data_IF_612666976740
#
_entry.id   IF_612666976740
#
_cell.length_a   1.000
_cell.length_b   1.000
_cell.length_c   1.000
_cell.angle_alpha   90.00
_cell.angle_beta   90.00
_cell.angle_gamma   90.00
#
_symmetry.space_group_name_H-M   'P 1'
#
loop_
_entity.id
_entity.type
_entity.pdbx_description
1 polymer ?
#
# COMPACT_ATOMS: atom_id res chain seq x y z
N UNK A 1 19.07 -32.23 29.91
CA UNK A 1 19.57 -30.98 29.14
C UNK A 1 19.43 -31.73 27.72
N UNK A 2 18.40 -30.87 27.03
CA UNK A 2 17.94 -30.97 25.24
C UNK A 2 18.59 -29.60 24.71
N UNK A 3 18.84 -29.55 23.99
CA UNK A 3 19.15 -28.14 23.11
C UNK A 3 18.40 -27.40 22.69
N UNK A 4 18.10 -26.06 23.11
CA UNK A 4 17.19 -25.40 22.47
C UNK A 4 17.89 -24.68 21.16
N UNK A 5 17.82 -25.41 20.38
CA UNK A 5 18.31 -24.61 19.08
C UNK A 5 17.38 -23.63 18.55
N UNK A 6 18.22 -22.26 19.20
CA UNK A 6 18.04 -20.86 18.47
C UNK A 6 18.69 -21.13 16.53
N UNK A 7 17.64 -21.33 15.93
CA UNK A 7 17.63 -21.26 14.41
C UNK A 7 17.80 -19.47 14.51
N UNK A 8 19.55 -18.99 14.42
CA UNK A 8 19.64 -18.14 13.70
C UNK A 8 19.35 -17.91 12.35
N UNK A 9 18.55 -16.85 11.84
CA UNK A 9 18.22 -16.42 10.44
C UNK A 9 19.64 -16.13 10.07
N UNK A 10 20.51 -16.57 9.22
CA UNK A 10 21.79 -16.25 8.28
C UNK A 10 21.48 -14.55 7.43
N UNK A 11 21.94 -13.70 8.39
CA UNK A 11 21.39 -12.44 7.63
C UNK A 11 22.89 -11.97 6.39
N UNK A 12 22.76 -12.83 5.53
CA UNK A 12 23.84 -12.91 4.23
C UNK A 12 22.55 -13.28 3.03
N UNK A 13 21.71 -12.58 2.63
CA UNK A 13 21.57 -12.14 1.22
C UNK A 13 20.06 -10.96 0.15
N UNK A 14 20.74 -10.27 0.65
CA UNK A 14 20.00 -8.61 -0.29
C UNK A 14 19.80 -9.08 -1.59
N UNK A 15 20.31 -10.40 -2.25
CA UNK A 15 20.23 -10.05 -3.86
C UNK A 15 19.41 -11.06 -4.50
N UNK A 16 18.18 -11.42 -3.43
CA UNK A 16 17.16 -12.01 -3.70
C UNK A 16 16.33 -11.21 -5.53
N UNK A 17 16.29 -12.30 -6.25
CA UNK A 17 15.12 -11.59 -7.24
C UNK A 17 13.81 -11.93 -7.33
N UNK A 18 12.84 -11.27 -8.35
CA UNK A 18 11.44 -10.98 -7.74
C UNK A 18 10.98 -12.42 -7.44
N UNK A 19 11.21 -13.32 -8.71
CA UNK A 19 10.56 -14.10 -8.89
C UNK A 19 11.07 -15.80 -7.86
N UNK A 20 12.04 -15.00 -7.25
CA UNK A 20 12.69 -15.94 -5.93
C UNK A 20 11.43 -15.00 -4.55
N UNK A 21 10.75 -14.47 -4.48
CA UNK A 21 10.07 -13.36 -3.43
C UNK A 21 9.02 -14.39 -3.76
N UNK A 22 8.07 -14.55 -4.90
CA UNK A 22 6.76 -14.75 -5.15
C UNK A 22 6.93 -16.47 -4.96
N UNK A 23 7.71 -16.69 -4.72
CA UNK A 23 7.83 -18.48 -4.69
C UNK A 23 8.32 -18.83 -2.98
N UNK A 24 8.50 -18.38 -2.30
CA UNK A 24 8.64 -18.49 -1.18
C UNK A 24 7.25 -18.97 -0.31
N UNK A 25 6.83 -19.73 0.19
CA UNK A 25 6.11 -20.33 1.55
C UNK A 25 6.60 -19.76 2.45
N UNK A 26 5.66 -18.66 2.80
CA UNK A 26 5.78 -17.75 4.33
C UNK A 26 5.31 -18.94 5.33
N UNK A 27 5.88 -19.40 6.12
CA UNK A 27 6.01 -20.24 7.12
C UNK A 27 5.16 -19.89 8.03
N UNK A 28 3.69 -20.56 7.75
CA UNK A 28 2.49 -20.18 8.86
C UNK A 28 3.19 -21.06 10.55
N UNK A 29 3.26 -20.47 11.18
CA UNK A 29 3.02 -20.87 12.59
C UNK A 29 1.72 -22.47 13.05
N UNK A 30 2.41 -23.10 13.27
CA UNK A 30 1.65 -24.73 13.60
C UNK A 30 0.39 -24.35 14.56
N UNK A 31 -0.87 -23.67 14.39
CA UNK A 31 -1.89 -23.44 15.65
C UNK A 31 -1.73 -22.20 16.14
N UNK A 32 -1.12 -20.69 15.20
CA UNK A 32 -1.04 -19.46 16.02
C UNK A 32 -1.85 -18.61 15.01
N UNK A 33 -2.75 -17.76 15.73
CA UNK A 33 -3.12 -16.47 15.01
C UNK A 33 -1.81 -16.02 14.49
N UNK A 34 -2.21 -15.20 12.72
CA UNK A 34 -1.43 -14.53 12.58
C UNK A 34 -0.50 -13.64 12.98
N UNK A 35 0.76 -13.82 13.29
CA UNK A 35 1.67 -12.92 14.26
C UNK A 35 1.40 -11.21 13.75
N UNK A 36 0.87 -10.76 14.55
CA UNK A 36 1.22 -9.12 14.58
C UNK A 36 2.13 -8.71 13.58
N UNK A 37 3.09 -9.44 13.73
CA UNK A 37 4.80 -8.84 13.31
C UNK A 37 4.26 -9.65 11.71
N UNK A 38 3.82 -10.33 11.27
CA UNK A 38 3.47 -10.43 9.50
C UNK A 38 2.67 -9.77 9.22
N UNK A 39 1.61 -9.42 10.00
CA UNK A 39 0.27 -7.83 9.72
C UNK A 39 0.86 -6.93 9.01
N UNK A 40 2.09 -6.59 9.65
CA UNK A 40 2.73 -4.69 9.57
C UNK A 40 3.77 -5.23 8.64
N UNK A 41 4.05 -6.01 7.70
CA UNK A 41 5.03 -6.22 6.48
C UNK A 41 3.92 -6.49 5.46
N UNK A 42 2.95 -6.30 5.62
CA UNK A 42 1.98 -6.27 4.25
C UNK A 42 2.06 -4.52 3.41
N UNK A 43 2.63 -5.05 2.21
CA UNK A 43 2.61 -4.04 1.80
C UNK A 43 1.08 -2.87 1.07
N UNK A 44 0.37 -1.98 1.19
CA UNK A 44 -0.81 -1.15 1.26
C UNK A 44 -0.36 -0.53 0.18
N UNK A 45 -1.45 0.27 -0.58
CA UNK A 45 -1.67 1.23 -1.56
C UNK A 45 -1.99 2.40 -0.97
N UNK A 46 -1.33 3.67 -0.93
CA UNK A 46 -1.67 4.44 -0.48
C UNK A 46 -2.09 6.02 -1.37
N UNK A 47 -2.90 6.39 -1.54
CA UNK A 47 -3.27 7.18 -2.62
C UNK A 47 -4.12 8.65 -1.94
N UNK A 48 -4.07 9.86 -2.13
CA UNK A 48 -4.07 11.40 -1.77
C UNK A 48 -4.64 11.55 -2.77
N UNK A 49 -5.66 12.73 -2.30
CA UNK A 49 -6.84 13.33 -2.75
C UNK A 49 -6.58 14.62 -2.83
N UNK A 50 -6.10 15.70 -3.66
CA UNK A 50 -6.03 16.77 -3.46
C UNK A 50 -7.38 17.56 -3.76
N UNK A 51 -8.43 17.31 -4.54
CA UNK A 51 -10.12 17.66 -3.94
C UNK A 51 -10.57 16.86 -5.21
N UNK A 52 -11.86 17.33 -5.55
CA UNK A 52 -13.38 17.07 -5.99
C UNK A 52 -13.83 18.16 -7.07
N UNK A 53 -14.28 17.72 -7.83
CA UNK A 53 -15.22 18.29 -9.05
C UNK A 53 -16.62 17.76 -9.50
N UNK A 54 -17.47 18.43 -9.39
CA UNK A 54 -18.80 18.24 -9.66
C UNK A 54 -19.35 18.56 -11.18
N UNK A 55 -19.50 18.26 -11.91
CA UNK A 55 -19.88 19.05 -13.34
C UNK A 55 -20.57 17.95 -14.11
N UNK A 56 -21.54 18.46 -15.32
CA UNK A 56 -22.79 17.65 -16.41
C UNK A 56 -21.45 16.60 -17.30
N UNK A 57 -22.05 15.98 -17.22
CA UNK A 57 -21.25 15.12 -18.14
C UNK A 57 -20.99 15.63 -19.80
N UNK A 58 -21.58 16.73 -20.34
CA UNK A 58 -21.53 18.01 -21.30
C UNK A 58 -20.29 18.09 -21.09
N UNK A 59 -19.61 19.02 -20.12
CA UNK A 59 -18.55 19.72 -20.07
C UNK A 59 -17.18 18.86 -19.67
N UNK A 60 -17.46 17.38 -19.17
CA UNK A 60 -16.26 16.69 -19.05
C UNK A 60 -16.00 16.18 -20.80
N UNK A 61 -16.99 16.19 -21.70
CA UNK A 61 -16.67 15.51 -23.13
C UNK A 61 -16.02 16.84 -24.07
N UNK A 62 -16.28 18.40 -23.44
CA UNK A 62 -15.41 19.31 -23.92
C UNK A 62 -14.15 19.78 -22.97
N UNK A 63 -13.36 18.76 -22.58
CA UNK A 63 -12.65 18.90 -21.78
C UNK A 63 -11.05 18.51 -22.50
N UNK A 64 -10.26 20.10 -23.04
CA UNK A 64 -9.35 19.64 -23.95
C UNK A 64 -8.11 20.01 -23.37
N UNK A 65 -6.46 20.05 -24.08
CA UNK A 65 -5.37 20.12 -23.43
C UNK A 65 -5.60 22.07 -23.16
N UNK A 66 -5.08 22.08 -22.16
CA UNK A 66 -4.95 23.77 -21.43
C UNK A 66 -6.72 24.02 -20.78
N UNK A 67 -7.50 22.88 -20.62
CA UNK A 67 -8.44 22.93 -19.34
C UNK A 67 -8.37 23.19 -17.94
N UNK A 68 -8.93 24.27 -17.18
CA UNK A 68 -8.28 24.44 -15.89
C UNK A 68 -9.75 23.73 -15.41
N UNK A 69 -9.68 23.31 -14.29
CA UNK A 69 -10.54 22.82 -13.65
C UNK A 69 -10.48 22.90 -11.83
N UNK A 70 -11.83 23.85 -11.58
CA UNK A 70 -11.69 24.07 -10.06
C UNK A 70 -12.06 23.27 -9.08
N UNK A 71 -11.55 22.90 -7.72
CA UNK A 71 -12.03 21.98 -6.87
C UNK A 71 -12.22 22.76 -5.71
N UNK A 72 -13.12 21.40 -5.55
CA UNK A 72 -14.09 22.06 -4.15
C UNK A 72 -12.91 22.44 -2.82
N UNK A 73 -11.23 22.00 -2.82
CA UNK A 73 -10.55 22.13 -1.56
C UNK A 73 -9.54 23.30 -2.07
N UNK A 74 -9.98 24.34 -0.68
CA UNK A 74 -9.11 25.43 -0.75
C UNK A 74 -7.14 25.02 -0.70
N UNK A 75 -6.69 26.21 -1.17
CA UNK A 75 -5.21 25.93 -0.88
C UNK A 75 -4.95 26.22 0.74
N UNK A 76 -4.00 24.64 0.73
CA UNK A 76 -3.87 25.00 2.15
C UNK A 76 -4.12 24.20 3.37
N UNK A 77 -5.80 23.23 2.40
CA UNK A 77 -6.23 22.55 3.38
C UNK A 77 -5.38 20.92 3.88
N UNK A 78 -5.79 20.44 4.72
CA UNK A 78 -4.89 19.28 4.74
C UNK A 78 -5.57 18.48 3.73
N UNK A 79 -4.61 17.25 3.40
CA UNK A 79 -4.93 16.34 2.01
C UNK A 79 -5.58 15.14 2.97
N UNK A 80 -6.55 14.49 1.31
CA UNK A 80 -6.98 13.53 1.94
C UNK A 80 -6.56 12.35 1.42
N UNK A 81 -6.31 11.44 2.46
CA UNK A 81 -5.42 10.20 2.15
C UNK A 81 -6.69 8.63 2.46
N UNK A 82 -6.33 7.43 1.51
CA UNK A 82 -6.93 6.75 1.36
C UNK A 82 -5.71 5.75 1.61
N UNK A 83 -6.13 4.46 2.14
CA UNK A 83 -5.90 3.67 2.25
C UNK A 83 -6.21 2.27 1.68
N UNK A 84 -5.67 1.59 0.50
CA UNK A 84 -6.45 0.67 -0.07
C UNK A 84 -7.79 1.10 -0.85
N UNK A 85 -8.07 2.17 -0.69
CA UNK A 85 -9.20 2.85 -1.28
C UNK A 85 -10.66 3.50 0.03
N UNK A 86 -9.94 2.72 1.09
CA UNK A 86 -10.99 3.42 2.27
C UNK A 86 -10.40 4.64 2.64
N UNK A 87 -10.82 5.25 3.45
CA UNK A 87 -10.56 6.32 4.43
C UNK A 87 -10.06 6.28 5.50
#
# INVERSE_FOLDING_TARGET
>A
MAENSVNALPMEDFSATIDEIENREIPTPPGGKPSLDMLLNVPMRISVEMGRAKMPMKNILQLSQGSVIELDKAAGEPMTIYINGEL
#
